data_IF_458414611979
#
_entry.id   IF_458414611979
#
_cell.length_a   1.000
_cell.length_b   1.000
_cell.length_c   1.000
_cell.angle_alpha   90.00
_cell.angle_beta   90.00
_cell.angle_gamma   90.00
#
_symmetry.space_group_name_H-M   'P 1'
#
loop_
_entity.id
_entity.type
_entity.pdbx_description
1 polymer ?
#
# COMPACT_ATOMS: atom_id res chain seq x y z
N UNK A 1 6.63 26.38 17.60
CA UNK A 1 6.17 25.57 17.09
C UNK A 1 5.36 24.46 17.66
N UNK A 2 4.03 24.76 16.90
CA UNK A 2 3.16 24.14 17.84
C UNK A 2 2.48 22.79 17.22
N UNK A 3 2.63 21.91 18.54
CA UNK A 3 2.43 20.53 17.86
C UNK A 3 1.18 20.18 17.64
N UNK A 4 0.40 19.84 16.86
CA UNK A 4 -0.83 19.42 16.15
C UNK A 4 -1.11 18.14 17.04
N UNK A 5 -2.25 18.79 17.38
CA UNK A 5 -3.46 18.14 18.32
C UNK A 5 -4.23 17.42 18.08
N UNK A 6 -4.65 17.34 16.32
CA UNK A 6 -5.38 16.75 15.86
C UNK A 6 -5.63 15.33 15.70
N UNK A 7 -5.13 14.30 16.44
CA UNK A 7 -5.65 12.92 16.08
C UNK A 7 -6.22 12.18 17.33
N UNK A 8 -6.60 12.65 18.66
CA UNK A 8 -6.96 12.15 19.49
C UNK A 8 -8.35 13.11 20.32
N UNK A 9 -9.25 13.22 19.30
CA UNK A 9 -10.53 12.26 19.46
C UNK A 9 -10.99 11.23 19.14
N UNK A 10 -10.79 10.43 20.38
CA UNK A 10 -11.03 9.04 20.10
C UNK A 10 -12.78 8.86 20.29
N UNK A 11 -13.55 8.68 19.32
CA UNK A 11 -15.13 8.43 19.50
C UNK A 11 -15.71 8.43 20.79
N UNK A 12 -16.44 9.06 21.60
CA UNK A 12 -16.77 9.03 22.77
C UNK A 12 -17.17 7.69 23.39
N UNK A 13 -16.82 6.94 24.58
CA UNK A 13 -16.76 5.82 24.94
C UNK A 13 -18.79 5.27 24.78
N UNK A 14 -19.29 5.93 24.77
CA UNK A 14 -20.55 6.09 24.66
C UNK A 14 -21.21 5.40 23.70
N UNK A 15 -20.57 6.28 22.50
CA UNK A 15 -21.11 6.64 20.97
C UNK A 15 -20.24 5.02 20.38
N UNK A 16 -19.19 4.37 20.99
CA UNK A 16 -18.70 3.15 20.20
C UNK A 16 -19.54 2.26 21.36
N UNK A 17 -19.95 1.91 22.58
CA UNK A 17 -21.13 0.99 23.08
C UNK A 17 -22.43 1.34 22.17
N UNK A 18 -23.06 2.62 22.58
CA UNK A 18 -24.21 2.11 21.25
C UNK A 18 -23.82 1.54 19.94
N UNK A 19 -22.93 1.51 19.34
CA UNK A 19 -22.70 0.96 17.93
C UNK A 19 -22.33 -0.21 18.03
N UNK A 20 -21.63 -0.49 19.29
CA UNK A 20 -21.75 -2.34 19.58
C UNK A 20 -22.96 -2.83 20.10
N UNK A 21 -23.37 -1.89 20.70
CA UNK A 21 -25.06 -2.80 21.44
C UNK A 21 -25.77 -2.95 20.18
N UNK A 22 -25.69 -1.47 19.09
CA UNK A 22 -26.78 -1.93 18.00
C UNK A 22 -26.29 -2.96 17.25
N UNK A 23 -25.56 -3.02 17.18
CA UNK A 23 -24.73 -4.10 16.18
C UNK A 23 -24.69 -5.63 16.64
N UNK A 24 -24.48 -5.23 18.21
CA UNK A 24 -24.71 -7.32 18.86
C UNK A 24 -26.54 -7.51 18.15
N UNK A 25 -27.81 -6.69 18.58
CA UNK A 25 -28.79 -6.31 18.05
C UNK A 25 -29.25 -6.90 16.95
N UNK A 26 -28.47 -6.58 16.17
CA UNK A 26 -28.91 -6.55 14.52
C UNK A 26 -28.28 -8.01 14.12
N UNK A 27 -27.10 -8.63 14.71
CA UNK A 27 -26.13 -9.76 14.84
C UNK A 27 -27.64 -11.05 15.36
N UNK A 28 -28.01 -10.37 17.01
CA UNK A 28 -28.72 -11.58 17.50
C UNK A 28 -30.30 -11.72 16.16
N UNK A 29 -30.64 -10.60 15.32
CA UNK A 29 -31.89 -10.56 15.14
C UNK A 29 -31.84 -11.07 13.71
N UNK A 30 -30.69 -11.52 12.99
CA UNK A 30 -30.31 -12.02 12.07
C UNK A 30 -29.57 -13.87 12.18
N UNK A 31 -29.26 -13.98 13.42
CA UNK A 31 -29.12 -15.56 13.97
C UNK A 31 -30.55 -15.86 14.53
N UNK A 32 -31.24 -15.39 15.07
CA UNK A 32 -32.41 -15.63 15.45
C UNK A 32 -33.51 -15.75 13.73
N UNK A 33 -33.79 -14.80 12.97
CA UNK A 33 -34.28 -15.02 11.56
C UNK A 33 -33.37 -16.54 11.06
N UNK A 34 -32.11 -17.22 11.24
CA UNK A 34 -31.76 -17.66 10.28
C UNK A 34 -31.80 -19.13 11.01
N UNK A 35 -31.77 -18.98 12.37
CA UNK A 35 -32.26 -20.39 13.28
C UNK A 35 -34.15 -21.11 12.90
N UNK A 36 -34.50 -19.69 12.90
CA UNK A 36 -35.93 -19.85 12.63
C UNK A 36 -36.15 -20.48 11.11
N UNK A 37 -35.66 -19.99 9.90
CA UNK A 37 -35.33 -20.48 8.57
C UNK A 37 -34.87 -22.04 8.68
N UNK A 38 -33.61 -22.46 8.94
CA UNK A 38 -33.34 -23.12 9.01
C UNK A 38 -33.60 -24.77 9.45
N UNK A 39 -34.57 -24.04 10.69
CA UNK A 39 -35.30 -25.21 11.47
C UNK A 39 -35.50 -26.34 10.37
N UNK A 40 -36.07 -27.46 10.63
CA UNK A 40 -36.41 -28.43 9.43
C UNK A 40 -37.39 -29.02 9.08
N UNK A 41 -38.49 -28.34 9.73
CA UNK A 41 -39.71 -28.60 9.27
C UNK A 41 -40.58 -27.63 8.31
N UNK A 42 -39.96 -26.89 8.00
CA UNK A 42 -41.02 -25.35 6.97
C UNK A 42 -40.26 -25.11 5.57
N UNK A 43 -39.12 -26.00 5.07
CA UNK A 43 -39.09 -25.69 3.21
C UNK A 43 -39.97 -26.66 2.72
N UNK A 44 -41.10 -26.30 2.30
CA UNK A 44 -42.14 -27.01 1.94
C UNK A 44 -41.55 -27.20 0.08
N UNK A 45 -41.49 -28.32 -0.68
CA UNK A 45 -41.08 -28.60 -1.88
C UNK A 45 -41.84 -27.90 -2.80
N UNK A 46 -43.36 -27.19 -2.39
CA UNK A 46 -43.91 -26.27 -3.11
C UNK A 46 -44.07 -24.95 -3.23
N UNK A 47 -43.01 -24.71 -2.09
CA UNK A 47 -42.87 -23.11 -2.20
C UNK A 47 -41.59 -22.76 -2.92
N UNK A 48 -40.72 -24.15 -2.55
CA UNK A 48 -39.32 -23.65 -3.30
C UNK A 48 -39.51 -23.91 -4.71
N UNK A 49 -40.74 -24.31 -5.74
CA UNK A 49 -40.95 -24.57 -6.98
C UNK A 49 -41.82 -23.34 -7.43
N UNK A 50 -42.39 -22.83 -6.53
CA UNK A 50 -43.17 -21.68 -7.16
C UNK A 50 -42.47 -19.90 -6.77
N UNK A 51 -41.12 -20.51 -6.22
CA UNK A 51 -40.04 -19.40 -6.20
C UNK A 51 -38.66 -19.60 -6.72
N UNK A 52 -38.87 -20.91 -7.32
CA UNK A 52 -37.47 -21.63 -7.96
C UNK A 52 -36.89 -20.22 -8.77
N UNK A 53 -37.57 -18.96 -9.53
CA UNK A 53 -36.43 -18.19 -9.84
C UNK A 53 -35.74 -17.28 -8.92
N UNK A 54 -35.96 -16.72 -8.07
CA UNK A 54 -35.75 -16.20 -6.99
C UNK A 54 -34.42 -17.02 -6.31
N UNK A 55 -34.91 -18.21 -5.34
CA UNK A 55 -33.85 -19.02 -5.05
C UNK A 55 -32.61 -18.73 -6.14
N UNK A 56 -32.87 -19.01 -7.60
CA UNK A 56 -31.87 -19.83 -8.94
C UNK A 56 -30.73 -17.93 -8.55
N UNK A 57 -31.70 -17.40 -8.43
CA UNK A 57 -30.93 -15.45 -8.34
C UNK A 57 -30.36 -15.43 -7.24
N UNK A 58 -30.90 -16.06 -5.84
CA UNK A 58 -29.55 -16.31 -4.97
C UNK A 58 -28.64 -16.65 -4.82
N UNK A 59 -28.84 -18.15 -5.89
CA UNK A 59 -27.49 -19.11 -5.80
C UNK A 59 -26.19 -18.17 -7.18
N UNK A 60 -27.05 -17.42 -7.93
CA UNK A 60 -26.11 -16.62 -8.54
C UNK A 60 -25.64 -15.72 -8.03
N UNK A 61 -26.04 -15.05 -7.33
CA UNK A 61 -25.33 -14.21 -6.37
C UNK A 61 -24.32 -14.69 -5.59
N UNK A 62 -24.63 -15.60 -4.60
CA UNK A 62 -23.89 -16.38 -4.42
C UNK A 62 -22.69 -16.97 -5.09
N UNK A 63 -22.44 -17.88 -6.13
CA UNK A 63 -21.59 -17.54 -7.06
C UNK A 63 -20.97 -16.71 -7.80
N UNK A 64 -21.30 -15.41 -7.84
CA UNK A 64 -20.73 -13.89 -8.33
C UNK A 64 -19.90 -13.78 -6.73
N UNK A 65 -20.32 -13.97 -5.35
CA UNK A 65 -19.72 -13.13 -4.33
C UNK A 65 -18.25 -14.57 -4.35
N UNK A 66 -18.65 -15.74 -4.74
CA UNK A 66 -17.65 -16.69 -4.54
C UNK A 66 -16.29 -16.41 -5.92
N UNK A 67 -16.59 -15.88 -7.04
CA UNK A 67 -15.91 -15.63 -8.07
C UNK A 67 -15.27 -14.38 -7.36
N UNK A 68 -15.68 -13.33 -7.03
CA UNK A 68 -15.60 -11.91 -6.75
C UNK A 68 -13.54 -12.07 -5.93
N UNK A 69 -14.36 -13.44 -4.74
CA UNK A 69 -13.46 -13.49 -3.78
C UNK A 69 -12.32 -13.88 -3.96
N UNK A 70 -12.55 -14.64 -5.05
CA UNK A 70 -11.24 -15.66 -5.12
C UNK A 70 -10.38 -14.82 -6.51
N UNK A 71 -11.08 -13.85 -6.59
CA UNK A 71 -10.29 -12.80 -7.93
C UNK A 71 -9.53 -11.62 -6.86
N UNK A 72 -10.36 -11.36 -5.57
CA UNK A 72 -9.71 -10.25 -4.80
C UNK A 72 -8.02 -10.90 -3.88
N UNK A 73 -8.91 -12.14 -3.27
CA UNK A 73 -7.56 -13.06 -2.85
C UNK A 73 -6.24 -13.04 -4.03
N UNK A 74 -6.50 -13.49 -5.17
CA UNK A 74 -5.41 -13.56 -5.71
C UNK A 74 -4.57 -12.25 -6.05
N UNK A 75 -5.93 -11.06 -6.27
CA UNK A 75 -5.11 -9.47 -6.29
C UNK A 75 -4.35 -9.08 -5.29
N UNK A 76 -4.57 -9.30 -3.93
CA UNK A 76 -4.05 -9.24 -2.82
C UNK A 76 -2.42 -9.90 -2.60
N UNK A 77 -2.84 -11.24 -3.32
CA UNK A 77 -0.95 -11.88 -3.21
C UNK A 77 -0.53 -11.36 -4.32
N UNK A 78 -0.35 -10.67 -5.22
CA UNK A 78 -0.17 -10.23 -6.27
C UNK A 78 0.73 -8.79 -5.94
N UNK A 79 -0.09 -7.87 -5.31
CA UNK A 79 0.39 -7.05 -4.93
C UNK A 79 1.44 -7.40 -3.24
N UNK A 80 1.35 -7.84 -2.62
CA UNK A 80 2.56 -8.77 -1.55
C UNK A 80 3.74 -8.99 -2.76
N UNK A 81 3.27 -9.72 -3.56
CA UNK A 81 4.78 -10.40 -4.81
C UNK A 81 5.42 -9.14 -5.32
N UNK A 82 4.34 -8.33 -5.80
CA UNK A 82 5.26 -7.05 -6.28
C UNK A 82 5.63 -5.78 -5.31
N UNK A 83 4.93 -5.35 -4.34
CA UNK A 83 5.64 -4.89 -3.16
C UNK A 83 7.26 -5.34 -2.29
N UNK A 84 6.99 -6.78 -2.71
CA UNK A 84 8.65 -7.08 -2.65
C UNK A 84 9.66 -6.82 -3.43
N UNK A 85 9.23 -7.51 -4.82
CA UNK A 85 10.10 -7.05 -5.85
C UNK A 85 10.69 -5.39 -6.48
N UNK A 86 9.43 -4.59 -5.91
CA UNK A 86 10.11 -2.98 -5.97
C UNK A 86 10.73 -2.69 -4.51
N UNK A 87 11.03 -3.53 -3.28
CA UNK A 87 11.46 -3.06 -2.12
C UNK A 87 12.90 -3.95 -2.79
N UNK A 88 13.02 -4.77 -3.00
CA UNK A 88 14.61 -5.90 -3.40
C UNK A 88 15.21 -4.43 -4.63
N UNK A 89 14.02 -4.34 -5.90
CA UNK A 89 14.63 -3.51 -6.78
C UNK A 89 15.34 -2.18 -5.94
N UNK A 90 14.65 -1.33 -5.17
CA UNK A 90 14.99 -0.08 -4.70
C UNK A 90 16.42 -0.26 -3.65
N UNK A 91 16.76 -2.00 -3.09
CA UNK A 91 17.79 -1.44 -2.03
C UNK A 91 19.06 -1.80 -3.16
N UNK A 92 18.35 -2.82 -4.58
CA UNK A 92 19.67 -2.66 -5.66
C UNK A 92 20.22 -1.71 -6.20
N UNK A 93 19.11 -0.22 -6.49
CA UNK A 93 19.56 0.96 -6.85
C UNK A 93 20.13 1.88 -5.61
N UNK A 94 19.80 1.61 -4.23
CA UNK A 94 20.79 2.62 -3.66
C UNK A 94 21.87 1.67 -3.41
N UNK A 95 22.12 0.54 -3.44
CA UNK A 95 23.87 -0.08 -3.70
C UNK A 95 24.54 0.41 -4.75
N UNK A 96 23.96 0.22 -5.64
CA UNK A 96 24.42 0.42 -7.08
C UNK A 96 24.69 2.41 -6.90
N UNK A 97 23.90 3.02 -6.27
CA UNK A 97 23.96 4.55 -6.53
C UNK A 97 25.00 5.05 -5.61
N UNK A 98 24.99 4.29 -4.14
CA UNK A 98 26.34 4.19 -3.34
C UNK A 98 27.62 3.51 -3.81
N UNK A 99 27.77 2.76 -4.84
CA UNK A 99 28.86 2.20 -5.36
C UNK A 99 29.27 3.65 -6.05
N UNK A 100 28.35 4.12 -6.56
CA UNK A 100 28.38 4.88 -8.12
C UNK A 100 29.29 6.43 -7.21
N UNK A 101 28.50 6.54 -6.48
CA UNK A 101 29.11 8.05 -5.55
C UNK A 101 30.79 7.98 -4.88
N UNK A 102 30.81 6.61 -4.42
CA UNK A 102 32.12 5.96 -4.53
C UNK A 102 33.52 6.47 -5.71
N UNK A 103 33.03 5.66 -6.36
CA UNK A 103 33.72 6.05 -7.83
C UNK A 103 33.58 7.52 -8.44
N UNK A 104 32.90 8.54 -8.25
CA UNK A 104 32.60 9.76 -8.07
C UNK A 104 33.24 10.46 -7.69
N UNK A 105 33.78 10.27 -6.34
CA UNK A 105 34.23 10.87 -5.14
C UNK A 105 35.28 10.93 -5.79
N UNK A 106 35.67 13.03 -5.81
CA UNK A 106 36.90 13.81 -6.39
C UNK A 106 38.59 13.07 -5.65
N UNK A 107 38.37 12.19 -4.58
CA UNK A 107 39.17 11.54 -4.08
C UNK A 107 39.92 10.04 -5.05
N UNK A 108 38.94 9.43 -5.26
CA UNK A 108 38.78 8.16 -6.36
C UNK A 108 39.11 8.43 -7.59
N UNK A 109 38.69 9.77 -7.60
CA UNK A 109 38.52 10.21 -9.49
C UNK A 109 40.42 10.68 -9.63
N UNK A 110 41.05 11.14 -8.66
CA UNK A 110 42.12 12.11 -8.65
C UNK A 110 42.80 10.79 -8.56
N UNK A 111 42.82 9.30 -7.94
CA UNK A 111 43.19 8.39 -8.09
C UNK A 111 43.93 7.60 -9.29
N UNK A 112 42.48 7.70 -9.68
CA UNK A 112 42.66 6.89 -11.13
C UNK A 112 43.07 7.81 -12.29
N UNK A 113 43.00 9.47 -12.21
CA UNK A 113 43.53 10.45 -13.24
C UNK A 113 45.07 10.35 -13.00
N UNK A 114 45.52 10.13 -11.70
CA UNK A 114 47.04 10.20 -11.29
C UNK A 114 47.37 9.05 -12.69
N UNK A 115 46.74 8.08 -12.96
CA UNK A 115 47.69 6.87 -13.41
C UNK A 115 47.38 7.26 -14.87
N UNK A 116 46.88 8.47 -15.53
CA UNK A 116 46.96 8.83 -16.60
C UNK A 116 47.42 10.12 -16.68
N UNK A 117 48.20 10.38 -15.33
CA UNK A 117 49.20 12.08 -15.11
C UNK A 117 48.58 12.89 -15.24
N UNK A 118 47.53 12.81 -15.14
CA UNK A 118 46.84 14.16 -14.71
C UNK A 118 46.58 14.18 -13.27
N UNK A 119 47.12 15.50 -12.73
CA UNK A 119 47.20 15.88 -11.13
C UNK A 119 45.97 17.17 -11.03
N UNK A 120 45.51 16.89 -9.92
CA UNK A 120 44.42 17.82 -9.25
C UNK A 120 45.15 19.49 -8.82
N UNK A 121 44.63 20.43 -9.34
CA UNK A 121 45.17 21.49 -8.85
C UNK A 121 45.02 22.19 -7.38
N UNK A 122 45.54 22.20 -7.29
CA UNK A 122 45.33 23.01 -5.46
C UNK A 122 45.51 24.19 -5.22
N UNK A 123 46.25 24.71 -6.36
CA UNK A 123 46.35 26.30 -5.98
C UNK A 123 45.05 27.18 -6.99
N UNK A 124 44.29 27.79 -6.23
CA UNK A 124 43.14 29.29 -6.75
C UNK A 124 43.78 29.52 -7.87
N UNK A 125 42.94 29.70 -8.76
CA UNK A 125 42.69 30.25 -10.26
C UNK A 125 43.31 31.74 -10.02
N UNK A 126 44.17 32.25 -10.90
CA UNK A 126 44.81 33.63 -11.07
C UNK A 126 43.57 34.51 -11.78
N UNK A 127 43.32 35.27 -10.98
CA UNK A 127 42.73 36.59 -11.58
C UNK A 127 43.13 37.32 -12.63
N UNK A 128 42.94 36.95 -13.84
CA UNK A 128 43.47 37.83 -15.05
C UNK A 128 42.98 39.40 -14.29
N UNK A 129 43.07 40.22 -14.61
CA UNK A 129 42.49 41.60 -14.17
C UNK A 129 43.04 42.34 -15.53
N UNK A 130 42.42 42.70 -16.81
CA UNK A 130 42.63 43.50 -17.98
C UNK A 130 42.92 44.88 -17.41
N UNK A 131 44.03 45.31 -17.29
CA UNK A 131 44.40 46.34 -16.86
C UNK A 131 44.23 47.12 -18.46
N UNK A 132 43.46 48.35 -18.55
CA UNK A 132 42.92 49.29 -19.43
C UNK A 132 43.71 49.87 -19.38
N UNK A 133 44.55 50.01 -20.53
CA UNK A 133 45.60 51.80 -20.81
C UNK A 133 45.17 52.77 -20.82
N UNK A 134 44.93 53.73 -19.77
CA UNK A 134 43.87 55.13 -20.30
C UNK A 134 45.05 55.57 -21.38
N UNK A 135 44.62 55.74 -22.31
CA UNK A 135 45.52 56.79 -23.26
C UNK A 135 44.71 58.21 -22.97
#
# INVERSE_FOLDING_TARGET
>A
MARNTIKNKELSEEVQEEMSDALEEKVEETENFLKSIFSQNKISTYLVAKNLPFVAFLALLGLLYISNRHLAENTVRRIDRLGKEVKELSWDYKSLNAELMKLTTQTEIAKRADTLGLKERTEPPIKIQVVKEVK
#
